data_IF_243873831625
#
_entry.id   IF_243873831625
#
_cell.length_a   1.000
_cell.length_b   1.000
_cell.length_c   1.000
_cell.angle_alpha   90.00
_cell.angle_beta   90.00
_cell.angle_gamma   90.00
#
_symmetry.space_group_name_H-M   'P 1'
#
loop_
_entity.id
_entity.type
_entity.pdbx_description
1 polymer ?
#
# COMPACT_ATOMS: atom_id res chain seq x y z
N UNK A 1 -9.83 -0.53 20.76
CA UNK A 1 -8.39 -1.18 20.02
C UNK A 1 -8.21 -2.55 19.23
N UNK A 2 -8.93 -3.64 19.72
CA UNK A 2 -9.45 -4.84 19.10
C UNK A 2 -10.12 -4.54 18.35
N UNK A 3 -11.24 -4.32 18.09
CA UNK A 3 -11.77 -4.04 17.23
C UNK A 3 -11.72 -3.56 16.06
N UNK A 4 -10.64 -2.22 16.02
CA UNK A 4 -8.98 -1.90 15.50
C UNK A 4 -8.86 -2.41 14.09
N UNK A 5 -8.19 -3.27 15.04
CA UNK A 5 -7.31 -4.44 14.50
C UNK A 5 -8.18 -5.68 13.64
N UNK A 6 -9.52 -6.06 14.16
CA UNK A 6 -10.48 -6.95 13.12
C UNK A 6 -10.41 -6.30 11.71
N UNK A 7 -10.34 -4.76 11.41
CA UNK A 7 -10.23 -4.40 10.17
C UNK A 7 -9.30 -4.28 9.39
N UNK A 8 -7.77 -4.24 10.25
CA UNK A 8 -6.44 -4.72 10.26
C UNK A 8 -6.73 -5.97 8.98
N UNK A 9 -7.01 -7.10 9.68
CA UNK A 9 -7.28 -8.14 9.15
C UNK A 9 -7.91 -8.29 8.57
N UNK A 10 -9.11 -8.15 8.38
CA UNK A 10 -10.21 -8.06 6.60
C UNK A 10 -9.37 -7.49 5.73
N UNK A 11 -8.64 -6.59 5.52
CA UNK A 11 -8.32 -5.51 4.96
C UNK A 11 -7.24 -6.15 4.08
N UNK A 12 -6.16 -7.19 5.12
CA UNK A 12 -5.28 -8.03 4.31
C UNK A 12 -6.15 -8.97 3.23
N UNK A 13 -7.13 -9.71 3.60
CA UNK A 13 -7.51 -11.33 3.63
C UNK A 13 -8.70 -10.38 2.37
N UNK A 14 -9.38 -9.53 2.09
CA UNK A 14 -9.65 -8.72 1.04
C UNK A 14 -8.59 -8.77 0.09
N UNK A 15 -7.34 -7.98 -0.01
CA UNK A 15 -6.63 -8.20 -0.99
C UNK A 15 -5.33 -9.64 -1.40
N UNK A 16 -5.84 -10.51 -0.47
CA UNK A 16 -5.64 -12.18 -0.95
C UNK A 16 -6.72 -12.62 -1.84
N UNK A 17 -7.99 -11.84 -1.39
CA UNK A 17 -8.91 -12.71 -2.72
C UNK A 17 -8.97 -11.83 -3.70
N UNK A 18 -8.64 -10.46 -3.45
CA UNK A 18 -9.03 -9.12 -4.75
C UNK A 18 -7.80 -9.96 -5.89
N UNK A 19 -6.41 -10.05 -5.23
CA UNK A 19 -5.46 -10.43 -5.85
C UNK A 19 -5.27 -11.59 -6.81
N UNK A 20 -5.96 -12.67 -5.95
CA UNK A 20 -6.85 -14.29 -7.07
C UNK A 20 -7.39 -13.93 -7.83
N UNK A 21 -8.28 -12.49 -7.98
CA UNK A 21 -9.13 -12.54 -9.22
C UNK A 21 -8.34 -12.14 -10.20
N UNK A 22 -7.02 -11.56 -10.05
CA UNK A 22 -6.44 -10.66 -10.81
C UNK A 22 -6.09 -11.86 -11.82
N UNK A 23 -5.83 -12.36 -11.03
CA UNK A 23 -4.28 -13.91 -11.36
C UNK A 23 -5.14 -14.65 -12.50
N UNK A 24 -6.36 -15.19 -12.19
CA UNK A 24 -7.37 -15.70 -12.93
C UNK A 24 -7.64 -16.06 -14.51
N UNK A 25 -7.22 -14.22 -14.93
CA UNK A 25 -7.23 -14.18 -16.55
C UNK A 25 -5.92 -14.42 -16.80
N UNK A 26 -5.11 -15.22 -16.26
CA UNK A 26 -3.56 -15.23 -16.44
C UNK A 26 -3.65 -16.62 -16.38
N UNK A 27 -4.49 -17.48 -16.19
CA UNK A 27 -4.78 -19.05 -16.18
C UNK A 27 -4.16 -19.41 -14.89
N UNK A 28 -4.05 -18.47 -14.03
CA UNK A 28 -2.71 -18.53 -12.59
C UNK A 28 -4.35 -18.83 -11.58
N UNK A 29 -4.31 -20.43 -10.56
CA UNK A 29 -5.32 -20.56 -10.05
C UNK A 29 -4.54 -21.40 -8.57
N UNK A 30 -4.13 -19.99 -8.05
CA UNK A 30 -3.43 -20.81 -6.63
C UNK A 30 -5.04 -20.32 -5.72
N UNK A 31 -4.04 -21.40 -4.29
CA UNK A 31 -5.31 -21.17 -3.36
C UNK A 31 -5.49 -19.96 -2.44
N UNK A 32 -6.60 -20.01 -2.06
CA UNK A 32 -7.14 -18.97 -1.67
C UNK A 32 -6.68 -18.59 -0.48
N UNK A 33 -6.33 -19.37 0.51
CA UNK A 33 -5.24 -19.63 1.75
C UNK A 33 -4.31 -18.87 1.38
N UNK A 34 -3.53 -19.29 0.18
CA UNK A 34 -2.34 -18.81 -0.04
C UNK A 34 -1.62 -17.90 -0.58
N UNK A 35 -2.99 -16.92 -1.09
CA UNK A 35 -3.29 -15.59 -1.74
C UNK A 35 -2.94 -15.08 -0.34
N UNK A 36 -3.73 -15.04 0.76
CA UNK A 36 -4.14 -14.34 1.97
C UNK A 36 -2.33 -14.48 3.23
N UNK A 37 -2.13 -15.65 2.88
CA UNK A 37 -0.97 -15.87 3.86
C UNK A 37 0.64 -15.21 3.01
N UNK A 38 0.37 -15.34 1.64
CA UNK A 38 1.32 -14.46 1.02
C UNK A 38 1.06 -12.91 0.96
N UNK A 39 -0.06 -12.81 1.15
CA UNK A 39 -0.27 -11.21 1.40
C UNK A 39 0.08 -10.83 3.04
N UNK A 40 0.27 -11.64 3.79
CA UNK A 40 0.73 -11.22 5.42
C UNK A 40 2.16 -11.59 5.29
N UNK A 41 3.12 -12.58 5.02
CA UNK A 41 4.02 -12.29 4.92
C UNK A 41 4.70 -11.28 4.10
N UNK A 42 4.27 -10.79 2.58
CA UNK A 42 4.62 -9.24 2.23
C UNK A 42 4.71 -8.05 2.84
N UNK A 43 3.34 -8.07 3.91
CA UNK A 43 3.39 -7.15 4.77
C UNK A 43 4.15 -6.92 5.80
N UNK A 44 4.85 -8.07 6.55
CA UNK A 44 6.05 -8.41 7.24
C UNK A 44 7.04 -7.94 7.05
N UNK A 45 7.33 -8.67 5.60
CA UNK A 45 8.85 -8.80 4.80
C UNK A 45 9.00 -6.50 4.39
N UNK A 46 8.02 -6.06 3.99
CA UNK A 46 7.76 -4.98 4.20
C UNK A 46 8.18 -3.55 5.10
N UNK A 47 8.50 -4.73 6.54
CA UNK A 47 8.68 -3.61 7.76
C UNK A 47 10.10 -4.25 8.17
N UNK A 48 10.82 -5.04 7.48
CA UNK A 48 12.46 -5.18 7.07
C UNK A 48 13.64 -4.58 6.18
N UNK A 49 12.52 -4.78 4.84
CA UNK A 49 12.86 -3.98 3.92
C UNK A 49 11.73 -3.62 3.30
N UNK A 50 11.92 -2.24 2.92
CA UNK A 50 10.71 -1.58 1.82
C UNK A 50 10.60 -1.75 0.51
N UNK A 51 9.46 -2.23 0.46
CA UNK A 51 9.39 -2.77 -0.88
C UNK A 51 10.11 -4.10 -1.66
N UNK A 52 10.12 -4.96 -0.63
CA UNK A 52 10.70 -6.13 -1.29
C UNK A 52 9.37 -6.87 -1.13
N UNK A 53 8.53 -6.75 -0.20
CA UNK A 53 6.77 -7.43 0.11
C UNK A 53 6.15 -8.00 -0.92
N UNK A 54 6.47 -7.00 -2.03
CA UNK A 54 5.44 -7.30 -3.50
C UNK A 54 6.35 -8.26 -3.97
N UNK A 55 7.77 -8.47 -4.13
CA UNK A 55 8.41 -9.41 -4.79
C UNK A 55 8.37 -10.87 -3.96
N UNK A 56 8.25 -10.77 -2.25
CA UNK A 56 7.87 -12.07 -1.48
C UNK A 56 6.53 -12.74 -1.56
N UNK A 57 5.35 -12.31 -1.36
CA UNK A 57 4.18 -12.71 -2.07
C UNK A 57 4.34 -13.36 -3.53
N UNK A 58 5.04 -13.11 -4.72
CA UNK A 58 4.67 -13.46 -5.54
C UNK A 58 6.02 -14.90 -5.93
N UNK A 59 6.77 -14.76 -5.02
CA UNK A 59 8.28 -15.72 -4.62
C UNK A 59 7.34 -17.12 -4.06
N UNK A 60 6.20 -16.52 -3.00
CA UNK A 60 5.13 -17.56 -2.12
C UNK A 60 4.59 -18.44 -2.99
N UNK A 61 3.73 -17.92 -3.53
CA UNK A 61 2.91 -18.48 -4.96
C UNK A 61 3.92 -19.33 -5.76
N UNK A 62 5.04 -18.70 -6.68
CA UNK A 62 5.38 -19.61 -6.77
C UNK A 62 6.07 -21.06 -6.34
N UNK A 63 6.45 -20.49 -5.30
CA UNK A 63 6.71 -22.13 -4.69
C UNK A 63 5.61 -22.90 -4.15
N UNK A 64 4.68 -22.53 -3.39
CA UNK A 64 3.06 -23.47 -2.89
C UNK A 64 2.63 -23.75 -3.89
N UNK A 65 2.28 -22.81 -4.54
CA UNK A 65 1.12 -23.16 -5.85
C UNK A 65 1.56 -23.09 -7.61
N UNK A 66 2.88 -23.11 -7.42
CA UNK A 66 3.52 -23.14 -8.67
C UNK A 66 3.01 -22.28 -9.77
N UNK A 67 2.57 -20.77 -8.94
CA UNK A 67 1.88 -19.89 -9.91
C UNK A 67 3.40 -18.77 -10.92
N UNK A 68 3.40 -19.03 -12.06
CA UNK A 68 3.93 -18.15 -12.77
C UNK A 68 4.52 -16.71 -12.17
N UNK A 69 5.71 -16.35 -11.48
CA UNK A 69 6.41 -15.55 -10.52
C UNK A 69 6.21 -13.91 -11.42
N UNK A 70 6.29 -14.33 -12.90
CA UNK A 70 6.38 -12.99 -13.79
C UNK A 70 4.99 -12.12 -14.31
N UNK A 71 4.34 -13.68 -14.10
CA UNK A 71 3.03 -13.51 -14.63
C UNK A 71 2.19 -12.64 -12.96
N UNK A 72 2.36 -13.08 -12.17
CA UNK A 72 2.43 -12.52 -10.26
C UNK A 72 2.52 -11.21 -10.82
N UNK A 73 3.94 -11.02 -10.88
CA UNK A 73 4.62 -9.62 -10.55
C UNK A 73 3.57 -8.89 -11.36
N UNK A 74 3.17 -9.19 -12.46
CA UNK A 74 2.33 -7.98 -13.53
C UNK A 74 1.11 -7.55 -12.78
N UNK A 75 0.64 -8.22 -12.19
CA UNK A 75 -0.67 -7.98 -11.39
C UNK A 75 -0.86 -7.39 -10.09
N UNK A 76 0.52 -7.32 -9.96
CA UNK A 76 1.41 -6.53 -8.30
C UNK A 76 1.27 -4.73 -8.87
N UNK A 77 1.98 -4.97 -10.07
CA UNK A 77 1.94 -3.52 -10.52
C UNK A 77 0.83 -2.90 -10.88
N UNK A 78 -0.37 -3.68 -11.14
CA UNK A 78 -1.58 -3.15 -11.71
C UNK A 78 -2.53 -3.45 -10.20
N UNK A 79 -2.16 -4.23 -9.47
CA UNK A 79 -3.27 -3.65 -8.11
C UNK A 79 -2.22 -2.37 -7.57
N UNK A 80 -1.34 -1.91 -7.53
CA UNK A 80 -1.04 -0.93 -7.19
C UNK A 80 -0.95 0.32 -7.61
N UNK A 81 -1.67 0.22 -9.47
CA UNK A 81 -1.93 1.00 -10.08
C UNK A 81 -3.68 1.75 -9.45
N UNK A 82 -4.66 0.85 -9.16
CA UNK A 82 -5.76 0.68 -8.85
C UNK A 82 -5.72 1.11 -7.59
N UNK A 83 -4.95 0.27 -7.07
CA UNK A 83 -4.59 1.31 -5.02
C UNK A 83 -4.31 3.01 -5.12
N UNK A 84 -3.09 3.25 -5.92
CA UNK A 84 -3.05 4.57 -6.05
C UNK A 84 -4.10 5.67 -6.88
N UNK A 85 -4.75 4.83 -7.47
CA UNK A 85 -6.80 5.97 -8.04
C UNK A 85 -7.16 5.64 -7.07
N UNK A 86 -7.42 4.72 -6.03
CA UNK A 86 -8.43 5.02 -4.85
C UNK A 86 -8.16 6.20 -3.91
N UNK A 87 -6.50 5.89 -3.43
CA UNK A 87 -6.18 6.96 -2.74
C UNK A 87 -6.15 8.75 -3.20
N UNK A 88 -5.72 8.86 -4.73
CA UNK A 88 -6.02 9.90 -5.60
C UNK A 88 -7.54 10.46 -5.16
N UNK A 89 -8.50 9.38 -5.44
CA UNK A 89 -9.56 9.75 -5.51
C UNK A 89 -10.40 10.17 -4.08
N UNK A 90 -9.83 9.62 -3.09
CA UNK A 90 -10.26 9.71 -1.52
C UNK A 90 -10.09 10.99 -1.51
N UNK A 91 -8.70 11.05 -1.37
CA UNK A 91 -7.73 12.38 -1.06
C UNK A 91 -8.59 13.54 -1.85
N UNK A 92 -8.31 13.68 -3.27
CA UNK A 92 -9.46 14.74 -3.73
C UNK A 92 -10.57 14.96 -3.36
N UNK A 93 -11.51 13.85 -3.35
CA UNK A 93 -12.67 14.18 -2.50
C UNK A 93 -12.52 14.88 -1.26
N UNK A 94 -11.77 14.72 -0.27
CA UNK A 94 -11.35 15.09 1.23
C UNK A 94 -10.96 16.60 1.68
N UNK A 95 -10.12 16.79 -0.09
CA UNK A 95 -9.81 18.11 -0.43
C UNK A 95 -10.63 19.38 -0.81
N UNK A 96 -11.19 18.86 -1.76
CA UNK A 96 -12.50 19.37 -1.96
C UNK A 96 -13.46 19.86 -0.59
N UNK A 97 -13.75 18.53 0.36
CA UNK A 97 -14.65 18.98 1.17
C UNK A 97 -13.60 19.75 2.46
N UNK A 98 -12.85 19.88 2.73
CA UNK A 98 -11.76 20.16 4.23
C UNK A 98 -11.06 21.24 3.45
N UNK A 99 -11.52 21.89 2.61
CA UNK A 99 -10.20 22.71 2.07
C UNK A 99 -9.76 23.62 2.91
N UNK A 100 -10.33 24.27 3.85
CA UNK A 100 -9.99 25.15 4.77
C UNK A 100 -9.16 24.31 5.60
N UNK A 101 -9.27 23.25 6.36
CA UNK A 101 -8.55 22.70 7.07
C UNK A 101 -6.87 22.71 6.52
N UNK A 102 -7.14 22.52 5.10
CA UNK A 102 -5.62 22.12 4.07
C UNK A 102 -5.24 23.35 4.41
N UNK A 103 -5.71 24.20 3.82
CA UNK A 103 -5.10 25.92 3.65
C UNK A 103 -4.56 26.34 5.07
N UNK A 104 -5.05 25.62 6.09
CA UNK A 104 -3.93 26.01 7.08
C UNK A 104 -3.31 24.85 7.67
N UNK A 105 -3.16 24.12 7.34
CA UNK A 105 -2.31 22.49 7.47
C UNK A 105 -0.89 22.85 6.47
N UNK A 106 -0.91 23.62 5.55
CA UNK A 106 -0.12 24.36 4.28
C UNK A 106 0.93 25.72 5.23
N UNK A 107 -0.13 26.31 5.65
CA UNK A 107 0.53 27.49 6.30
C UNK A 107 1.60 27.34 7.60
N UNK A 108 0.82 26.34 8.34
CA UNK A 108 1.60 26.10 9.69
C UNK A 108 2.36 25.20 9.46
N UNK A 109 2.69 24.35 8.09
CA UNK A 109 3.53 23.27 7.74
C UNK A 109 4.50 24.13 7.17
N UNK A 110 4.35 25.53 6.12
CA UNK A 110 5.51 26.17 5.76
C UNK A 110 5.48 25.63 4.01
N UNK A 111 4.36 24.75 4.24
CA UNK A 111 4.28 24.31 3.04
C UNK A 111 3.34 25.32 2.07
N UNK A 112 3.70 26.18 1.95
CA UNK A 112 3.71 27.79 0.72
C UNK A 112 2.81 26.90 -0.77
N UNK A 113 1.74 27.15 -0.70
CA UNK A 113 1.15 26.17 -2.36
C UNK A 113 2.19 26.93 -3.60
N UNK A 114 3.04 28.12 -3.32
CA UNK A 114 4.23 28.17 -4.16
C UNK A 114 5.40 26.95 -3.75
N UNK A 115 5.09 26.25 -2.91
CA UNK A 115 6.79 25.69 -2.87
C UNK A 115 6.38 24.15 -3.87
N UNK A 116 5.23 23.95 -4.09
CA UNK A 116 4.52 22.54 -5.34
C UNK A 116 4.76 22.93 -6.32
N UNK A 117 4.49 24.72 -6.58
CA UNK A 117 4.99 25.47 -7.67
C UNK A 117 6.20 25.44 -7.81
N UNK A 118 7.46 25.89 -7.38
CA UNK A 118 8.67 25.88 -7.09
C UNK A 118 9.27 24.35 -7.69
N UNK A 119 8.80 23.74 -7.00
CA UNK A 119 9.43 22.07 -7.43
C UNK A 119 8.74 22.15 -8.57
N UNK A 120 7.70 21.85 -9.27
CA UNK A 120 7.37 22.04 -10.41
C UNK A 120 8.47 23.22 -11.70
N UNK A 121 8.74 24.03 -11.12
CA UNK A 121 9.63 25.26 -11.81
C UNK A 121 11.30 25.23 -11.38
N UNK A 122 11.64 24.18 -10.39
CA UNK A 122 12.97 24.42 -9.98
C UNK A 122 13.84 23.52 -10.98
N UNK A 123 15.14 23.31 -11.13
CA UNK A 123 15.96 23.00 -11.93
C UNK A 123 16.44 21.81 -11.30
N UNK A 124 16.10 21.37 -9.97
CA UNK A 124 16.79 20.10 -9.08
C UNK A 124 15.89 19.46 -9.37
N UNK A 125 14.53 19.81 -9.77
CA UNK A 125 13.36 18.32 -10.29
C UNK A 125 13.17 17.77 -11.75
N UNK A 126 13.89 19.12 -12.59
CA UNK A 126 14.16 18.35 -13.79
C UNK A 126 15.37 17.74 -13.41
N UNK A 127 16.30 18.18 -13.49
CA UNK A 127 17.71 17.18 -13.09
C UNK A 127 17.77 16.21 -12.74
N UNK A 128 16.82 16.18 -11.59
CA UNK A 128 16.05 14.58 -11.26
C UNK A 128 15.57 13.71 -12.15
N UNK A 129 14.62 13.85 -13.10
CA UNK A 129 13.68 13.67 -13.77
C UNK A 129 14.61 13.26 -15.02
N UNK A 130 15.88 13.98 -15.40
CA UNK A 130 16.67 13.42 -16.35
C UNK A 130 17.69 12.55 -15.93
N UNK A 131 18.44 12.98 -14.83
CA UNK A 131 18.85 11.46 -14.01
C UNK A 131 18.59 9.81 -13.79
N UNK A 132 16.92 10.08 -13.48
CA UNK A 132 16.01 8.93 -13.58
C UNK A 132 16.03 7.95 -15.07
N UNK A 133 16.05 8.95 -15.71
CA UNK A 133 15.83 8.70 -17.26
C UNK A 133 16.82 8.41 -17.64
N UNK A 134 18.19 9.00 -17.16
CA UNK A 134 19.41 8.47 -18.11
C UNK A 134 19.66 6.83 -17.14
N UNK A 135 19.41 6.96 -15.91
CA UNK A 135 19.28 5.63 -15.53
C UNK A 135 18.51 4.40 -15.83
N UNK A 136 17.54 4.91 -16.26
CA UNK A 136 16.07 3.41 -16.98
C UNK A 136 16.72 3.47 -18.75
N UNK A 137 17.34 4.69 -19.45
CA UNK A 137 18.03 4.49 -20.52
C UNK A 137 19.02 3.54 -20.50
N UNK A 138 20.03 3.90 -19.67
CA UNK A 138 21.16 3.43 -19.28
C UNK A 138 20.77 1.48 -18.95
N UNK A 139 19.71 1.80 -18.42
CA UNK A 139 19.47 0.45 -17.95
C UNK A 139 18.95 -0.40 -19.17
N UNK A 140 17.88 -0.15 -19.54
CA UNK A 140 17.58 -0.22 -21.00
C UNK A 140 18.87 -0.84 -22.31
N UNK A 141 19.67 -0.34 -22.48
CA UNK A 141 20.77 -0.19 -22.74
C UNK A 141 21.26 -1.43 -22.34
N UNK A 142 21.75 -1.52 -21.39
CA UNK A 142 22.61 -2.42 -20.68
C UNK A 142 21.80 -3.58 -20.83
N UNK A 143 20.74 -3.67 -20.27
CA UNK A 143 19.61 -5.46 -21.07
C UNK A 143 19.23 -5.43 -21.75
N UNK A 144 19.41 -4.53 -22.95
CA UNK A 144 19.47 -5.10 -24.95
C UNK A 144 20.41 -5.35 -25.34
N UNK A 145 22.19 -5.51 -24.61
CA UNK A 145 23.26 -6.22 -25.12
C UNK A 145 23.91 -7.63 -24.45
N UNK A 146 23.06 -8.11 -23.68
CA UNK A 146 23.16 -9.53 -23.02
C UNK A 146 22.59 -10.42 -23.29
N UNK A 147 22.95 -11.56 -23.50
CA UNK A 147 21.90 -13.24 -24.17
C UNK A 147 20.93 -12.97 -23.16
N UNK A 148 21.00 -12.80 -22.05
CA UNK A 148 19.62 -12.71 -20.73
C UNK A 148 18.87 -11.74 -21.54
N UNK A 149 18.60 -10.64 -22.97
CA UNK A 149 17.52 -9.94 -22.86
C UNK A 149 16.46 -10.98 -23.93
N UNK A 150 16.97 -12.32 -24.24
CA UNK A 150 15.44 -13.05 -24.80
C UNK A 150 14.90 -13.73 -23.59
N UNK A 151 15.42 -13.76 -22.43
CA UNK A 151 14.86 -14.18 -21.16
C UNK A 151 14.22 -13.25 -20.92
N UNK A 152 14.87 -11.73 -20.39
CA UNK A 152 14.51 -10.56 -19.88
C UNK A 152 12.88 -10.26 -20.69
N UNK A 153 13.40 -10.31 -22.02
CA UNK A 153 12.00 -10.15 -22.85
C UNK A 153 10.77 -10.67 -22.72
N UNK A 154 10.74 -11.82 -22.53
CA UNK A 154 9.98 -12.74 -21.60
C UNK A 154 9.25 -12.53 -20.73
N UNK A 155 10.26 -11.88 -19.67
CA UNK A 155 9.81 -12.02 -18.33
C UNK A 155 8.87 -10.13 -18.43
N UNK A 156 9.44 -9.51 -19.03
CA UNK A 156 8.98 -8.19 -19.44
C UNK A 156 7.24 -8.25 -20.00
N UNK A 157 7.37 -9.55 -21.26
CA UNK A 157 6.24 -9.58 -21.97
C UNK A 157 4.91 -10.15 -20.70
N UNK A 158 5.31 -11.09 -19.90
CA UNK A 158 4.96 -11.31 -19.14
C UNK A 158 4.22 -10.50 -18.06
N UNK A 159 4.87 -9.73 -17.50
CA UNK A 159 4.62 -8.09 -16.38
C UNK A 159 3.63 -7.44 -17.84
N UNK A 160 3.81 -7.17 -18.70
CA UNK A 160 3.04 -6.42 -19.51
C UNK A 160 1.40 -6.83 -19.96
N UNK A 161 1.29 -8.44 -20.00
CA UNK A 161 0.19 -9.21 -20.23
C UNK A 161 -0.53 -9.39 -18.99
N UNK A 162 0.58 -9.73 -17.75
CA UNK A 162 -0.43 -9.04 -16.65
C UNK A 162 -0.90 -8.09 -16.31
N UNK A 163 -0.36 -6.92 -16.47
CA UNK A 163 -0.68 -5.50 -16.60
C UNK A 163 -2.27 -5.34 -17.44
N UNK A 164 -2.20 -5.78 -18.58
CA UNK A 164 -3.35 -5.65 -19.25
C UNK A 164 -4.60 -6.85 -19.12
N UNK A 165 -4.06 -8.12 -18.42
CA UNK A 165 -5.23 -8.94 -17.90
C UNK A 165 -6.31 -8.12 -16.80
N UNK A 166 -6.42 -7.19 -16.38
CA UNK A 166 -7.41 -6.22 -15.51
C UNK A 166 -8.30 -6.45 -16.14
N UNK A 167 -8.41 -5.96 -17.39
CA UNK A 167 -9.58 -6.00 -18.28
C UNK A 167 -10.16 -6.74 -19.01
N UNK A 168 -9.89 -7.80 -18.14
CA UNK A 168 -10.56 -9.05 -18.80
C UNK A 168 -10.94 -10.08 -17.42
N UNK A 169 -10.93 -9.63 -16.37
CA UNK A 169 -11.11 -9.99 -14.71
C UNK A 169 -13.23 -10.31 -15.19
N UNK A 170 -13.35 -11.63 -14.77
CA UNK A 170 -14.56 -11.98 -15.04
C UNK A 170 -15.60 -11.37 -14.24
N UNK A 171 -15.36 -11.39 -13.23
CA UNK A 171 -15.85 -10.93 -11.87
C UNK A 171 -15.56 -9.90 -11.60
N UNK A 172 -16.52 -8.03 -12.43
CA UNK A 172 -15.44 -7.01 -12.07
C UNK A 172 -16.46 -6.21 -10.81
N UNK A 173 -17.62 -7.32 -10.70
CA UNK A 173 -18.70 -6.51 -9.46
C UNK A 173 -17.84 -6.79 -8.26
N UNK A 174 -17.21 -7.85 -7.91
CA UNK A 174 -16.17 -8.82 -7.11
C UNK A 174 -15.02 -8.18 -6.63
N UNK A 175 -14.83 -7.87 -7.66
CA UNK A 175 -13.28 -7.07 -7.42
C UNK A 175 -13.89 -5.49 -7.24
N UNK A 176 -14.57 -5.05 -7.46
CA UNK A 176 -14.88 -3.47 -6.79
C UNK A 176 -15.24 -3.68 -5.44
N UNK A 177 -16.02 -4.25 -5.06
CA UNK A 177 -16.13 -4.65 -3.69
C UNK A 177 -15.33 -5.15 -2.87
N UNK A 178 -14.12 -5.93 -3.38
CA UNK A 178 -13.13 -6.12 -2.31
C UNK A 178 -12.56 -4.90 -2.38
N UNK A 179 -12.16 -4.18 -3.52
CA UNK A 179 -11.33 -2.91 -3.40
C UNK A 179 -12.19 -1.59 -2.32
N UNK A 180 -13.31 -1.51 -2.49
CA UNK A 180 -13.87 -1.01 -1.60
C UNK A 180 -13.52 -1.19 -0.04
N UNK A 181 -13.90 -2.28 0.23
CA UNK A 181 -13.93 -3.31 1.42
C UNK A 181 -12.68 -2.85 2.06
N UNK A 182 -11.17 -3.53 0.84
CA UNK A 182 -9.89 -2.53 1.40
C UNK A 182 -9.61 -1.48 2.19
N UNK A 183 -10.43 -0.93 1.32
CA UNK A 183 -10.66 0.98 1.65
C UNK A 183 -11.01 1.36 3.30
N UNK A 184 -12.27 0.94 2.90
CA UNK A 184 -12.91 1.08 3.95
C UNK A 184 -12.91 0.56 5.65
N UNK A 185 -11.75 -0.42 5.60
CA UNK A 185 -11.18 -1.51 6.20
C UNK A 185 -10.19 -0.54 6.76
N UNK A 186 -9.11 -0.06 6.17
CA UNK A 186 -8.48 0.86 6.24
C UNK A 186 -8.68 2.27 6.89
N UNK A 187 -9.80 2.45 6.67
CA UNK A 187 -10.39 3.57 7.14
C UNK A 187 -11.04 3.59 8.78
N UNK A 188 -11.82 2.23 8.41
CA UNK A 188 -12.29 2.01 9.99
C UNK A 188 -11.35 1.40 10.99
N UNK A 189 -10.45 0.80 10.77
CA UNK A 189 -8.63 0.76 11.29
C UNK A 189 -8.48 2.13 11.85
N UNK A 190 -8.06 3.13 11.19
CA UNK A 190 -7.84 4.12 11.65
C UNK A 190 -8.86 4.85 12.55
N UNK A 191 -9.92 5.13 12.03
CA UNK A 191 -10.97 5.69 12.69
C UNK A 191 -11.71 5.18 13.66
N UNK A 192 -11.63 4.04 14.21
CA UNK A 192 -11.98 3.24 15.67
C UNK A 192 -10.80 3.71 16.45
N UNK A 193 -9.67 3.34 16.03
CA UNK A 193 -8.28 4.30 17.15
C UNK A 193 -8.93 5.76 17.91
N UNK A 194 -9.56 5.82 17.21
CA UNK A 194 -9.88 7.37 17.83
C UNK A 194 -10.81 7.02 19.54
N UNK A 195 -11.89 5.95 19.49
CA UNK A 195 -12.35 5.96 20.75
C UNK A 195 -11.64 5.06 21.42
N UNK A 196 -10.23 5.25 21.80
CA UNK A 196 -9.58 4.34 22.40
C UNK A 196 -8.80 5.41 23.45
N UNK A 197 -8.62 6.77 23.25
CA UNK A 197 -8.20 7.86 23.69
C UNK A 197 -9.30 9.06 24.19
N UNK A 198 -9.47 9.65 25.29
CA UNK A 198 -9.95 10.50 25.74
C UNK A 198 -10.28 12.06 24.89
N UNK A 199 -9.30 12.24 24.82
CA UNK A 199 -8.57 13.47 23.49
C UNK A 199 -8.90 13.63 22.14
N UNK A 200 -9.27 11.89 21.49
CA UNK A 200 -9.37 11.95 20.39
C UNK A 200 -10.84 11.12 19.95
N UNK A 201 -11.48 11.06 20.75
CA UNK A 201 -13.00 10.48 20.78
C UNK A 201 -13.89 11.09 20.27
N UNK A 202 -13.90 12.49 20.34
CA UNK A 202 -14.66 13.64 19.81
C UNK A 202 -14.22 13.93 18.39
N UNK A 203 -13.65 13.11 17.85
CA UNK A 203 -12.97 14.14 16.59
C UNK A 203 -13.84 13.32 15.60
N UNK A 204 -14.54 14.13 15.06
CA UNK A 204 -15.61 13.45 14.01
C UNK A 204 -15.30 12.40 12.87
N UNK A 205 -16.07 11.79 12.20
CA UNK A 205 -15.09 11.05 11.00
C UNK A 205 -14.80 11.86 10.00
N UNK A 206 -15.29 13.45 9.95
CA UNK A 206 -14.58 14.05 8.74
C UNK A 206 -12.81 14.71 9.57
N UNK A 207 -12.71 14.73 10.55
CA UNK A 207 -11.21 14.87 11.35
C UNK A 207 -10.10 13.03 10.71
N UNK A 208 -10.93 11.87 11.28
CA UNK A 208 -10.36 10.70 10.87
C UNK A 208 -10.03 11.11 9.18
N UNK A 209 -11.41 11.41 8.10
CA UNK A 209 -11.31 11.18 6.71
C UNK A 209 -9.63 12.28 6.21
N UNK A 210 -9.76 13.12 6.96
CA UNK A 210 -8.14 14.14 6.60
C UNK A 210 -7.26 13.39 7.38
N UNK A 211 -7.20 13.10 8.41
CA UNK A 211 -5.94 12.40 8.53
C UNK A 211 -5.55 11.11 7.97
N UNK A 212 -6.59 10.50 7.52
CA UNK A 212 -6.40 8.97 6.72
C UNK A 212 -5.66 9.75 5.46
N UNK A 213 -6.45 10.54 4.60
CA UNK A 213 -5.85 10.95 3.43
C UNK A 213 -4.73 11.64 3.33
N UNK A 214 -4.29 12.16 4.63
CA UNK A 214 -2.95 12.93 4.55
C UNK A 214 -1.96 11.82 5.09
N UNK A 215 -2.13 10.97 6.19
CA UNK A 215 -1.31 9.33 6.58
C UNK A 215 -0.94 8.88 5.21
N UNK A 216 -2.43 8.35 4.02
CA UNK A 216 -2.18 7.39 3.49
C UNK A 216 -0.80 8.14 1.84
N UNK A 217 -1.04 9.34 1.78
CA UNK A 217 0.21 10.35 1.11
C UNK A 217 1.20 10.21 1.60
N UNK A 218 1.48 10.24 3.29
CA UNK A 218 2.59 10.05 3.86
C UNK A 218 3.67 9.35 3.87
N UNK A 219 2.72 7.68 3.52
CA UNK A 219 3.26 6.99 3.68
C UNK A 219 4.15 6.17 2.34
N UNK A 220 3.62 6.92 1.51
CA UNK A 220 4.36 7.19 -0.41
C UNK A 220 5.57 7.12 -0.15
N UNK A 221 6.06 7.77 0.93
CA UNK A 221 7.91 7.95 1.33
C UNK A 221 8.49 6.49 1.31
N UNK A 222 9.24 6.26 0.89
CA UNK A 222 9.76 5.14 1.21
C UNK A 222 10.77 4.82 2.77
N UNK A 223 9.71 4.96 3.48
CA UNK A 223 10.14 4.55 5.06
C UNK A 223 9.72 3.29 5.53
N UNK A 224 10.39 1.97 6.47
CA UNK A 224 9.78 1.07 6.64
C UNK A 224 7.88 1.32 7.36
N UNK A 225 7.29 0.53 7.13
CA UNK A 225 5.93 1.12 7.40
C UNK A 225 5.58 2.15 7.21
N UNK A 226 6.27 3.59 6.67
CA UNK A 226 5.91 4.60 6.82
C UNK A 226 6.02 5.29 8.18
N UNK A 227 6.97 4.65 8.79
CA UNK A 227 7.27 5.11 10.22
C UNK A 227 8.10 6.17 9.43
N UNK A 228 7.59 7.78 10.79
CA UNK A 228 8.37 9.17 10.26
C UNK A 228 7.16 10.04 9.53
N UNK A 229 6.96 9.65 8.02
CA UNK A 229 6.22 10.43 7.55
C UNK A 229 4.58 10.58 7.53
N UNK A 230 4.48 9.37 8.16
CA UNK A 230 3.24 8.95 8.57
C UNK A 230 2.99 9.93 10.15
N UNK A 231 3.60 9.62 11.38
CA UNK A 231 3.77 10.31 12.49
C UNK A 231 3.41 11.58 12.24
N UNK A 232 4.57 12.50 11.56
CA UNK A 232 4.46 13.98 11.07
C UNK A 232 3.20 13.99 10.90
N UNK A 233 2.69 13.65 9.75
CA UNK A 233 1.04 14.05 9.31
C UNK A 233 -0.20 14.06 9.87
N UNK A 234 -0.04 12.67 10.87
CA UNK A 234 -1.44 12.35 11.73
C UNK A 234 -0.99 13.67 13.16
N UNK A 235 -0.09 13.65 13.43
CA UNK A 235 0.05 14.82 14.75
C UNK A 235 -0.19 15.86 13.98
N UNK A 236 0.18 16.56 12.85
CA UNK A 236 0.02 17.75 12.91
C UNK A 236 -1.12 18.22 12.92
N UNK A 237 -1.78 16.87 11.81
CA UNK A 237 -3.52 17.12 11.82
C UNK A 237 -4.10 16.55 12.93
N UNK A 238 -3.92 16.56 13.89
CA UNK A 238 -4.77 16.06 15.27
C UNK A 238 -4.61 17.29 16.07
N UNK A 239 -2.98 18.08 15.87
CA UNK A 239 -2.89 19.14 15.87
C UNK A 239 -4.11 20.55 15.81
N UNK A 240 -4.12 20.65 14.51
CA UNK A 240 -5.34 21.65 13.46
C UNK A 240 -6.61 21.64 14.20
N UNK A 241 -6.94 19.70 14.80
CA UNK A 241 -7.98 20.16 15.26
C UNK A 241 -8.26 20.26 16.68
N UNK A 242 -6.99 20.70 17.33
CA UNK A 242 -7.56 21.25 18.64
C UNK A 242 -6.82 20.15 20.06
N UNK A 243 -5.94 19.08 19.28
CA UNK A 243 -5.64 17.82 20.19
C UNK A 243 -4.29 18.36 20.33
N UNK A 244 -3.84 18.50 21.70
CA UNK A 244 -2.10 18.80 22.18
C UNK A 244 -0.79 18.18 21.30
N UNK A 245 -0.27 18.48 21.03
CA UNK A 245 0.72 18.01 20.80
C UNK A 245 1.83 16.80 21.24
N UNK A 246 1.62 16.46 22.71
CA UNK A 246 1.88 15.13 23.48
C UNK A 246 0.58 14.13 23.17
N UNK A 247 -0.28 14.68 23.47
CA UNK A 247 -1.12 13.55 22.91
C UNK A 247 -1.76 12.77 21.24
N UNK A 248 -1.40 13.95 20.63
CA UNK A 248 -1.40 13.59 19.29
C UNK A 248 -0.25 12.54 19.10
N UNK A 249 0.82 12.78 19.74
CA UNK A 249 2.14 12.13 20.01
C UNK A 249 1.54 10.48 20.11
N UNK A 250 1.27 10.54 21.27
CA UNK A 250 0.82 9.26 21.86
C UNK A 250 0.30 8.73 21.13
N UNK A 251 -1.37 9.24 20.32
CA UNK A 251 -2.06 8.95 19.38
C UNK A 251 -1.58 8.04 17.98
N UNK A 252 -0.24 8.97 17.53
CA UNK A 252 0.32 8.35 16.70
C UNK A 252 1.39 6.97 16.75
N UNK A 253 1.94 7.14 18.01
CA UNK A 253 2.48 6.28 18.44
C UNK A 253 2.14 4.86 18.40
N UNK A 254 1.53 4.83 19.48
CA UNK A 254 0.51 3.88 19.79
C UNK A 254 -0.24 3.16 18.64
N UNK A 255 -1.35 3.82 17.99
CA UNK A 255 -1.85 3.13 17.06
C UNK A 255 -0.59 2.72 15.83
N UNK A 256 0.39 3.33 15.39
CA UNK A 256 1.34 2.86 14.44
C UNK A 256 1.89 1.83 14.93
N UNK A 257 2.36 1.59 16.26
CA UNK A 257 2.75 0.37 16.91
C UNK A 257 2.02 -1.04 17.04
N UNK A 258 1.01 -0.47 17.39
CA UNK A 258 -0.25 -1.52 18.24
C UNK A 258 -0.18 -2.48 16.38
N UNK A 259 -1.07 -1.78 15.39
CA UNK A 259 -0.75 -2.11 13.96
C UNK A 259 0.82 -2.21 13.28
N UNK A 260 1.28 -1.79 13.67
CA UNK A 260 2.85 -2.84 13.33
C UNK A 260 2.78 -3.97 13.72
N UNK A 261 2.57 -4.10 14.86
CA UNK A 261 2.94 -5.25 15.53
C UNK A 261 1.93 -6.48 15.36
N UNK A 262 0.64 -5.99 14.72
CA UNK A 262 0.06 -6.77 14.27
C UNK A 262 0.33 -7.51 12.75
N UNK A 263 0.76 -6.61 11.73
CA UNK A 263 1.60 -6.96 10.88
C UNK A 263 2.59 -8.04 11.29
N UNK A 264 3.55 -8.02 12.00
CA UNK A 264 4.64 -9.35 12.74
C UNK A 264 4.04 -9.95 12.93
N UNK A 265 2.70 -10.24 13.73
CA UNK A 265 1.78 -11.75 13.93
C UNK A 265 1.00 -12.28 12.76
N UNK A 266 0.38 -11.50 11.84
CA UNK A 266 0.44 -11.69 10.74
C UNK A 266 1.04 -12.89 9.95
N UNK A 267 2.21 -11.63 9.44
CA UNK A 267 3.74 -12.34 8.89
C UNK A 267 4.07 -13.60 9.76
N UNK A 268 3.81 -13.85 10.83
CA UNK A 268 4.58 -14.99 11.45
C UNK A 268 3.37 -16.32 11.25
N UNK A 269 2.31 -16.04 11.29
CA UNK A 269 1.29 -17.13 10.92
C UNK A 269 0.88 -17.09 9.54
N UNK A 270 1.22 -16.24 8.68
CA UNK A 270 1.22 -16.70 7.21
C UNK A 270 2.37 -17.70 7.35
N UNK A 271 3.58 -17.54 7.62
CA UNK A 271 4.84 -17.99 7.25
C UNK A 271 4.81 -19.33 8.22
N UNK A 272 4.13 -19.80 9.19
CA UNK A 272 3.85 -21.00 9.63
C UNK A 272 2.62 -21.60 9.08
N UNK A 273 1.46 -21.05 8.53
CA UNK A 273 0.36 -21.67 8.38
C UNK A 273 0.94 -22.40 6.27
N UNK A 274 1.63 -21.52 6.13
CA UNK A 274 1.68 -21.62 3.99
C UNK A 274 2.23 -23.35 4.51
N UNK A 275 3.60 -24.00 4.94
CA UNK A 275 4.21 -25.01 4.93
C UNK A 275 2.51 -26.28 5.81
N UNK A 276 2.11 -25.99 6.18
CA UNK A 276 0.82 -26.91 7.01
C UNK A 276 -0.11 -27.17 6.14
N UNK A 277 -0.85 -26.23 5.52
CA UNK A 277 -1.67 -26.24 4.24
C UNK A 277 -1.04 -26.87 2.98
N UNK A 278 -0.03 -26.77 2.88
CA UNK A 278 0.58 -27.14 1.62
C UNK A 278 1.74 -29.01 1.61
N UNK A 279 1.37 -29.11 2.44
CA UNK A 279 2.14 -30.89 2.96
C UNK A 279 2.24 -31.91 1.99
N UNK A 280 1.37 -31.66 0.60
CA UNK A 280 1.09 -32.57 -0.43
C UNK A 280 2.16 -32.01 -2.08
N UNK A 281 2.79 -30.93 -1.41
CA UNK A 281 3.85 -30.88 -3.06
C UNK A 281 5.03 -30.95 -2.17
N UNK A 282 5.10 -32.14 -2.65
CA UNK A 282 6.82 -32.30 -2.86
C UNK A 282 7.48 -31.32 -3.70
N UNK A 283 8.59 -31.02 -2.70
CA UNK A 283 9.55 -29.98 -3.31
C UNK A 283 10.50 -30.83 -4.61
#
# INVERSE_FOLDING_TARGET
MLVSLVFGVFSHIFRGWRWKLTLAPLGEHPKTSDCVYAIFVSYAANLVVPRVGEISRCGVLAKYDGTSFSKSLGTVVTERLIDTLCVSLITGVTLIMQARVFDTFFKETGTDTTVLAQVFTSGHFYITIVCVLAVLVLAFFLIRNVTVFAKVKGILHNVWVGVLSLRHVKRMPLFILYTVGIWTCYFLQFYVSFFCFDFSDNLGVMAGLVMFAVGSIAVVVPTPNGAGPWHFAVITMMMLYGVGKEDAGIFALLVHGIQTFLLILLGIYGLAALPFTNKTKKL
#
